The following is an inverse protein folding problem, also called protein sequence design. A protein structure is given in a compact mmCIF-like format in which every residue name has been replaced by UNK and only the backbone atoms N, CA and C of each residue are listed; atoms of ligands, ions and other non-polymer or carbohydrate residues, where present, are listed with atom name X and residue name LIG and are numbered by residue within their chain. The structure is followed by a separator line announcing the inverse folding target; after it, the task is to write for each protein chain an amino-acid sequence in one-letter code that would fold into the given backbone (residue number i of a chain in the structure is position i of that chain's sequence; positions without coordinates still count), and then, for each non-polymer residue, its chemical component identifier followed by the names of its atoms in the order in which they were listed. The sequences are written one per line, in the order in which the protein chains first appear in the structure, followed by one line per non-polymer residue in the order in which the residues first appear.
data_IF_199280973780
#
_entry.id   IF_199280973780
#
_cell.length_a   1.000
_cell.length_b   1.000
_cell.length_c   1.000
_cell.angle_alpha   90.00
_cell.angle_beta   90.00
_cell.angle_gamma   90.00
#
_symmetry.space_group_name_H-M   'P 1'
#
loop_
_entity.id
_entity.type
_entity.pdbx_description
1 polymer ?
#
# COMPACT_ATOMS: atom_id res chain seq x y z
N UNK A 1 10.15 7.37 11.88
CA UNK A 1 11.43 6.15 12.75
C UNK A 1 11.97 5.33 11.94
N UNK A 2 13.02 5.87 12.25
CA UNK A 2 14.06 4.52 11.52
C UNK A 2 15.01 3.28 12.38
N UNK A 3 14.44 2.24 12.00
CA UNK A 3 14.73 0.89 12.65
C UNK A 3 15.65 0.68 12.23
N UNK A 4 16.49 0.98 11.46
CA UNK A 4 18.02 0.87 11.21
C UNK A 4 18.55 1.51 11.92
N UNK A 5 17.89 2.60 12.42
CA UNK A 5 18.99 3.50 13.33
C UNK A 5 19.10 2.62 14.63
N UNK A 6 17.81 2.44 15.23
CA UNK A 6 17.70 1.79 16.67
C UNK A 6 18.58 0.76 16.57
N UNK A 7 17.91 -0.89 15.23
CA UNK A 7 19.31 -1.58 15.29
C UNK A 7 20.59 -1.56 15.78
N UNK A 8 21.24 -0.51 14.80
CA UNK A 8 22.54 0.19 14.92
C UNK A 8 22.93 0.64 16.29
N UNK A 9 22.16 1.46 16.81
CA UNK A 9 22.31 1.87 18.18
C UNK A 9 22.47 0.84 19.46
N UNK A 10 21.74 -0.30 19.14
CA UNK A 10 22.13 -1.66 19.73
C UNK A 10 22.62 -2.55 19.62
N UNK A 11 23.59 -2.39 18.62
CA UNK A 11 24.86 -2.88 18.27
C UNK A 11 26.26 -2.11 18.87
N UNK A 12 26.30 -0.92 19.18
CA UNK A 12 26.73 -0.14 19.23
C UNK A 12 27.02 0.11 21.13
N UNK A 13 25.55 -0.62 21.50
CA UNK A 13 25.17 -0.23 22.95
C UNK A 13 25.11 0.72 23.51
N UNK A 14 24.46 1.74 22.40
CA UNK A 14 23.74 2.85 23.09
C UNK A 14 22.31 3.06 23.31
N UNK A 15 22.14 3.72 23.82
CA UNK A 15 20.10 3.95 23.59
C UNK A 15 20.09 4.94 22.97
N UNK A 16 18.60 4.67 22.24
CA UNK A 16 18.59 5.20 20.76
C UNK A 16 17.48 6.61 21.09
N UNK A 17 17.06 6.19 22.83
CA UNK A 17 15.88 7.49 23.24
C UNK A 17 16.97 8.65 23.37
N UNK A 18 18.00 8.20 24.45
CA UNK A 18 19.17 8.80 25.01
C UNK A 18 20.42 9.24 24.21
N UNK A 19 20.84 8.86 23.74
CA UNK A 19 22.18 9.15 22.72
C UNK A 19 21.62 9.11 20.98
N UNK A 20 21.60 10.99 21.09
CA UNK A 20 21.67 11.19 19.73
C UNK A 20 22.85 10.86 18.82
N UNK A 21 22.62 9.71 17.96
CA UNK A 21 23.63 9.76 17.41
C UNK A 21 23.08 10.65 15.95
N UNK A 22 23.71 11.90 15.06
CA UNK A 22 23.27 12.43 14.42
C UNK A 22 23.76 11.62 12.46
N UNK A 23 23.10 10.61 13.21
CA UNK A 23 23.11 9.43 12.30
C UNK A 23 22.45 9.56 10.60
N UNK A 24 21.48 9.99 10.84
CA UNK A 24 20.28 10.37 10.50
C UNK A 24 19.68 11.73 10.18
N UNK A 25 20.12 12.67 9.56
CA UNK A 25 19.32 13.84 9.21
C UNK A 25 17.91 13.40 8.60
N UNK A 26 17.17 14.65 8.26
CA UNK A 26 16.15 14.06 7.27
C UNK A 26 16.74 13.58 6.21
N UNK A 27 16.40 12.04 5.91
CA UNK A 27 16.24 11.34 4.88
C UNK A 27 16.00 11.99 3.25
N UNK A 28 16.27 12.59 1.97
CA UNK A 28 16.17 12.78 1.12
C UNK A 28 16.03 11.54 0.10
N UNK A 29 14.57 11.68 -0.50
CA UNK A 29 14.78 10.49 -1.37
C UNK A 29 14.90 11.18 -3.10
N UNK A 30 15.94 10.89 -3.52
CA UNK A 30 15.73 11.19 -5.05
C UNK A 30 15.58 10.41 -5.84
N UNK A 31 14.28 10.38 -6.60
CA UNK A 31 13.89 9.29 -7.43
C UNK A 31 13.66 9.91 -9.15
N UNK A 32 14.61 9.36 -9.89
CA UNK A 32 14.51 9.50 -11.44
C UNK A 32 14.34 8.17 -11.99
N UNK A 33 13.78 8.21 -13.58
CA UNK A 33 13.40 7.24 -14.20
C UNK A 33 14.77 6.78 -14.78
N UNK A 34 14.75 5.45 -14.93
CA UNK A 34 15.41 4.56 -15.60
C UNK A 34 15.40 4.44 -16.83
N UNK A 35 16.93 4.38 -17.86
CA UNK A 35 16.97 4.58 -19.38
C UNK A 35 16.69 2.83 -19.70
N UNK A 36 16.72 1.56 -19.44
CA UNK A 36 17.25 0.69 -19.29
C UNK A 36 15.36 -0.18 -18.94
N UNK A 37 14.86 0.84 -18.52
CA UNK A 37 13.02 -0.30 -17.86
C UNK A 37 12.76 -0.80 -19.51
N UNK A 38 12.35 -2.06 -18.68
CA UNK A 38 11.21 -3.11 -19.71
C UNK A 38 9.72 -2.51 -19.51
N UNK A 39 9.11 -2.53 -20.69
CA UNK A 39 7.27 -2.39 -20.49
C UNK A 39 7.00 -3.66 -19.34
N UNK A 40 5.98 -2.63 -18.84
CA UNK A 40 5.28 -4.03 -18.23
C UNK A 40 4.55 -4.73 -18.93
N UNK A 41 4.09 -6.14 -18.81
CA UNK A 41 3.14 -6.84 -19.49
C UNK A 41 2.11 -7.58 -18.31
N UNK A 42 1.23 -7.44 -18.45
CA UNK A 42 -0.23 -8.09 -17.81
C UNK A 42 -0.71 -8.82 -18.53
N UNK A 43 -1.45 -10.03 -17.68
CA UNK A 43 -2.43 -11.19 -18.28
C UNK A 43 -3.39 -11.22 -17.00
N UNK A 44 -4.64 -11.10 -18.02
CA UNK A 44 -6.04 -10.95 -17.43
C UNK A 44 -6.59 -12.23 -17.56
N UNK A 45 -6.98 -12.87 -16.19
CA UNK A 45 -8.02 -14.29 -16.82
C UNK A 45 -9.27 -13.82 -15.76
N UNK A 46 -10.21 -13.85 -16.27
CA UNK A 46 -11.89 -14.02 -15.51
C UNK A 46 -12.90 -14.65 -16.05
N UNK A 47 -13.67 -15.48 -15.10
CA UNK A 47 -14.51 -16.52 -15.56
C UNK A 47 -16.00 -15.69 -14.28
N UNK A 48 -17.22 -15.66 -15.29
CA UNK A 48 -18.36 -15.30 -14.41
C UNK A 48 -19.46 -16.05 -14.95
N UNK A 49 -20.52 -15.64 -14.24
CA UNK A 49 -21.89 -16.36 -14.44
C UNK A 49 -22.55 -15.25 -14.17
N UNK A 50 -23.88 -15.60 -14.99
CA UNK A 50 -25.29 -14.37 -14.85
C UNK A 50 -26.05 -15.14 -14.43
N UNK A 51 -27.15 -15.27 -13.74
CA UNK A 51 -28.08 -16.13 -13.13
C UNK A 51 -29.35 -14.64 -13.86
N UNK A 52 -30.70 -14.83 -14.17
CA UNK A 52 -32.07 -14.24 -14.26
C UNK A 52 -33.18 -15.21 -13.35
N UNK A 53 -33.04 -15.37 -12.44
CA UNK A 53 -33.77 -16.05 -11.24
C UNK A 53 -35.01 -16.19 -11.63
N UNK A 54 -35.31 -14.51 -11.64
CA UNK A 54 -36.52 -13.69 -12.00
C UNK A 54 -36.93 -12.89 -12.55
N UNK A 55 -38.11 -12.63 -13.49
CA UNK A 55 -38.30 -10.88 -13.84
C UNK A 55 -37.48 -9.38 -12.98
N UNK A 56 -36.93 -9.18 -14.32
CA UNK A 56 -36.16 -8.06 -13.64
C UNK A 56 -35.04 -7.55 -12.81
N UNK A 57 -34.46 -9.59 -12.23
CA UNK A 57 -33.60 -9.83 -11.26
C UNK A 57 -32.61 -10.27 -11.52
N UNK A 58 -31.54 -10.16 -12.19
CA UNK A 58 -30.04 -10.22 -12.77
C UNK A 58 -29.09 -10.50 -11.41
N UNK A 59 -28.51 -10.89 -11.33
CA UNK A 59 -26.99 -11.55 -10.83
C UNK A 59 -25.64 -11.80 -11.34
N UNK A 60 -24.68 -11.45 -11.07
CA UNK A 60 -23.58 -11.76 -11.51
C UNK A 60 -22.51 -11.68 -10.53
N UNK A 61 -21.63 -12.77 -10.95
CA UNK A 61 -20.44 -12.98 -10.31
C UNK A 61 -19.17 -13.69 -11.18
N UNK A 62 -18.29 -12.79 -10.99
CA UNK A 62 -16.72 -13.14 -11.79
C UNK A 62 -15.93 -13.53 -10.89
N UNK A 63 -14.71 -14.13 -10.86
CA UNK A 63 -14.05 -13.87 -10.42
C UNK A 63 -12.38 -14.00 -11.60
N UNK A 64 -11.57 -13.02 -10.58
CA UNK A 64 -10.87 -12.52 -11.87
C UNK A 64 -9.35 -12.79 -11.18
N UNK A 65 -8.34 -12.76 -11.80
CA UNK A 65 -6.62 -12.56 -11.42
C UNK A 65 -6.16 -11.78 -13.01
N UNK A 66 -5.34 -10.74 -12.18
CA UNK A 66 -4.48 -10.32 -12.82
C UNK A 66 -3.16 -10.25 -12.74
N UNK A 67 -2.22 -10.71 -13.12
CA UNK A 67 -0.75 -11.48 -13.34
C UNK A 67 -0.09 -10.10 -14.26
N UNK A 68 0.90 -9.23 -13.47
CA UNK A 68 1.61 -8.06 -14.11
C UNK A 68 3.26 -8.53 -13.48
N UNK A 69 3.67 -8.55 -14.59
CA UNK A 69 5.07 -8.88 -14.82
C UNK A 69 6.11 -7.63 -15.28
N UNK A 70 6.99 -7.00 -14.80
CA UNK A 70 8.18 -6.32 -14.66
C UNK A 70 7.41 -5.13 -14.30
N UNK A 71 6.76 -5.24 -13.65
CA UNK A 71 6.30 -3.83 -12.60
C UNK A 71 7.04 -2.64 -12.35
N UNK A 72 6.83 -1.74 -12.73
CA UNK A 72 7.67 -0.18 -12.43
C UNK A 72 7.41 -0.03 -11.38
N UNK A 73 8.51 -0.06 -10.25
CA UNK A 73 7.95 0.46 -9.16
C UNK A 73 9.43 1.48 -8.04
N UNK A 74 9.32 1.41 -7.03
CA UNK A 74 10.85 1.76 -6.20
C UNK A 74 11.36 0.86 -5.10
N UNK A 75 12.20 0.76 -5.18
CA UNK A 75 12.93 -0.37 -4.19
C UNK A 75 12.13 -0.04 -2.30
N UNK A 76 12.05 1.34 -2.86
CA UNK A 76 11.84 1.91 -1.56
C UNK A 76 13.41 2.49 -0.22
N UNK A 77 13.20 3.74 -0.12
CA UNK A 77 14.27 4.27 0.91
C UNK A 77 14.66 3.16 1.60
N UNK A 78 13.52 3.23 2.52
CA UNK A 78 13.79 2.03 3.81
C UNK A 78 14.47 0.54 3.68
N UNK A 79 14.24 0.40 2.53
CA UNK A 79 14.91 -0.95 2.10
C UNK A 79 16.36 -0.85 1.76
N UNK A 80 16.62 0.24 1.02
CA UNK A 80 18.15 0.68 0.68
C UNK A 80 18.75 0.80 1.63
N UNK A 81 18.07 1.47 3.03
CA UNK A 81 19.28 1.38 4.18
C UNK A 81 19.29 0.47 4.58
N UNK A 82 18.33 -0.41 4.39
CA UNK A 82 18.04 -1.75 5.37
C UNK A 82 19.56 -2.73 4.98
N UNK A 83 19.61 -2.57 2.96
CA UNK A 83 20.41 -3.30 2.53
C UNK A 83 21.65 -2.82 2.71
N UNK A 84 21.92 -1.42 2.73
CA UNK A 84 23.27 -1.13 3.44
C UNK A 84 23.77 -1.69 4.66
N UNK A 85 22.66 -1.77 5.72
CA UNK A 85 23.02 -1.78 7.36
C UNK A 85 23.53 -3.41 7.03
N UNK A 86 22.56 -4.47 6.11
CA UNK A 86 23.43 -5.46 5.63
C UNK A 86 24.17 -5.71 5.19
N UNK A 87 24.97 -5.36 4.13
CA UNK A 87 26.15 -5.39 3.70
C UNK A 87 27.28 -5.07 4.66
N UNK A 88 26.89 -3.93 5.54
CA UNK A 88 27.88 -3.71 6.10
C UNK A 88 28.14 -4.98 7.50
N UNK A 89 26.74 -5.37 7.97
CA UNK A 89 26.85 -6.68 8.90
C UNK A 89 27.66 -8.05 8.10
N UNK A 90 27.56 -8.20 6.72
CA UNK A 90 28.14 -8.82 6.44
C UNK A 90 29.55 -8.83 5.92
N UNK A 91 30.08 -7.63 5.95
CA UNK A 91 31.97 -6.94 6.22
C UNK A 91 32.27 -7.74 7.28
N UNK A 92 31.46 -7.75 8.19
CA UNK A 92 32.06 -7.95 10.13
C UNK A 92 33.12 -7.13 10.35
N UNK A 93 32.89 -5.75 9.99
CA UNK A 93 34.30 -4.97 10.17
C UNK A 93 35.60 -5.35 9.63
N UNK A 94 35.70 -6.03 8.36
CA UNK A 94 37.00 -6.40 7.75
C UNK A 94 37.14 -5.31 6.65
N UNK A 95 38.41 -4.86 6.42
CA UNK A 95 38.94 -3.68 5.41
C UNK A 95 37.85 -2.55 5.04
N UNK A 96 37.73 -1.62 6.63
CA UNK A 96 36.78 -0.95 6.35
C UNK A 96 36.75 0.24 5.31
N UNK A 97 38.53 0.26 5.31
CA UNK A 97 39.03 1.46 4.48
C UNK A 97 38.25 1.36 3.01
N UNK A 98 38.16 -0.11 2.40
CA UNK A 98 37.53 -0.08 1.19
C UNK A 98 35.97 -0.50 1.20
N UNK A 99 35.56 -0.52 2.58
CA UNK A 99 33.86 -0.64 2.62
C UNK A 99 33.05 -0.15 1.53
N UNK A 100 32.07 -0.34 0.69
CA UNK A 100 31.45 -0.07 -0.01
C UNK A 100 29.86 -0.46 -0.11
N UNK A 101 29.05 0.30 0.99
CA UNK A 101 28.02 -0.08 1.37
C UNK A 101 26.83 -0.38 -0.07
N UNK A 102 25.74 -0.21 0.28
CA UNK A 102 24.57 0.27 -0.83
C UNK A 102 24.84 1.41 -1.77
N UNK A 103 25.15 1.49 -2.82
CA UNK A 103 25.38 2.33 -3.80
C UNK A 103 23.83 3.07 -3.92
N UNK A 104 23.06 3.42 -3.55
CA UNK A 104 22.26 4.05 -3.52
C UNK A 104 22.15 4.93 -2.51
N UNK A 105 22.73 4.50 -1.36
CA UNK A 105 22.75 5.10 -0.06
C UNK A 105 23.87 6.06 -0.25
N UNK A 106 23.73 7.70 -0.90
CA UNK A 106 24.59 8.28 -0.44
C UNK A 106 24.74 8.93 1.00
N UNK A 107 26.16 9.02 1.10
CA UNK A 107 26.43 9.56 2.96
C UNK A 107 27.73 10.33 2.38
N UNK A 108 27.61 11.08 3.63
CA UNK A 108 28.95 12.15 4.34
C UNK A 108 30.24 10.90 4.91
N UNK A 109 31.10 11.16 4.79
CA UNK A 109 32.60 10.83 5.62
C UNK A 109 32.09 10.58 7.08
N UNK A 110 32.15 9.68 7.39
CA UNK A 110 32.79 9.08 9.01
C UNK A 110 33.43 10.32 9.84
N UNK A 111 33.60 11.38 10.61
CA UNK A 111 34.10 12.24 11.54
C UNK A 111 35.08 10.71 12.69
N UNK A 112 35.65 11.69 13.17
CA UNK A 112 36.86 11.06 13.95
C UNK A 112 35.59 10.60 15.37
N UNK A 113 34.87 10.58 16.07
CA UNK A 113 33.81 10.65 16.96
C UNK A 113 32.93 9.36 16.57
N UNK A 114 32.58 9.53 15.51
CA UNK A 114 31.81 8.14 14.61
C UNK A 114 32.77 7.41 14.65
N UNK A 115 33.73 7.55 14.21
CA UNK A 115 34.75 6.28 13.47
C UNK A 115 35.83 5.51 15.22
N UNK A 116 35.69 6.32 15.99
CA UNK A 116 35.74 5.99 17.30
C UNK A 116 34.66 5.15 18.09
N UNK A 117 33.43 5.78 17.89
CA UNK A 117 31.91 4.82 18.14
C UNK A 117 31.87 3.74 17.75
N UNK A 118 32.11 3.47 16.21
CA UNK A 118 31.96 2.31 15.65
C UNK A 118 33.57 0.83 16.06
N UNK A 119 34.45 1.26 16.63
CA UNK A 119 35.74 0.76 17.64
C UNK A 119 35.31 -0.69 18.04
N UNK A 120 35.40 -1.86 17.24
CA UNK A 120 35.04 -2.97 18.25
C UNK A 120 33.38 -3.51 17.74
N UNK A 121 32.82 -2.79 17.36
CA UNK A 121 31.04 -3.27 17.22
C UNK A 121 31.46 -4.37 16.05
N UNK A 122 31.90 -4.63 15.40
CA UNK A 122 32.17 -5.42 13.89
C UNK A 122 31.44 -4.90 12.64
N UNK A 123 31.03 -3.66 12.92
CA UNK A 123 30.75 -2.59 11.69
C UNK A 123 31.33 -2.00 11.17
N UNK A 124 32.05 -1.50 10.00
CA UNK A 124 32.54 -0.41 9.77
C UNK A 124 31.99 0.88 9.77
N UNK A 125 32.44 1.81 9.80
CA UNK A 125 32.28 3.52 10.29
C UNK A 125 31.59 4.06 8.92
N UNK A 126 30.45 4.46 9.05
CA UNK A 126 29.79 5.18 8.10
C UNK A 126 29.19 6.17 8.80
N UNK A 127 29.28 7.30 7.78
CA UNK A 127 28.74 8.69 8.11
C UNK A 127 27.38 9.06 7.67
N UNK A 128 26.44 9.86 7.97
CA UNK A 128 25.52 10.48 8.03
C UNK A 128 24.81 10.31 6.40
N UNK A 129 23.97 9.77 6.70
CA UNK A 129 22.95 9.43 5.08
C UNK A 129 22.56 11.01 4.78
N UNK A 130 23.17 11.42 3.61
CA UNK A 130 22.22 12.42 2.71
C UNK A 130 21.26 12.49 2.03
N UNK A 131 21.45 11.12 0.88
CA UNK A 131 20.25 11.24 0.50
C UNK A 131 20.29 9.46 -0.21
N UNK A 132 18.66 9.21 -0.47
CA UNK A 132 18.70 7.79 -1.26
C UNK A 132 18.42 8.06 -2.79
N UNK A 133 19.19 7.28 -3.44
CA UNK A 133 18.82 7.12 -5.29
C UNK A 133 18.01 6.15 -5.14
N UNK A 134 16.78 6.52 -5.54
CA UNK A 134 15.83 5.40 -5.09
C UNK A 134 14.81 5.76 -6.83
N UNK A 135 15.71 4.67 -7.62
CA UNK A 135 15.17 5.32 -8.74
C UNK A 135 14.20 4.16 -9.09
N UNK A 136 13.54 4.53 -10.46
CA UNK A 136 12.70 3.20 -10.70
C UNK A 136 13.20 2.38 -11.50
N UNK A 137 12.74 1.57 -11.23
CA UNK A 137 13.14 -0.16 -11.76
C UNK A 137 12.13 -1.06 -11.96
N UNK A 138 12.41 -2.12 -13.07
CA UNK A 138 11.57 -3.33 -13.00
C UNK A 138 11.40 -4.69 -11.81
N UNK A 139 10.24 -4.01 -10.99
CA UNK A 139 10.17 -5.01 -10.13
C UNK A 139 9.34 -6.42 -10.80
N UNK A 140 9.49 -7.68 -9.61
CA UNK A 140 9.14 -8.99 -9.92
C UNK A 140 7.48 -8.76 -10.06
N UNK A 141 6.71 -10.15 -10.17
CA UNK A 141 5.43 -10.18 -10.73
C UNK A 141 4.48 -9.42 -9.49
N UNK A 142 3.86 -8.91 -9.73
CA UNK A 142 2.42 -8.88 -8.89
C UNK A 142 1.53 -9.31 -9.60
N UNK A 143 0.77 -9.92 -8.20
CA UNK A 143 -0.39 -10.49 -8.60
C UNK A 143 -1.89 -9.41 -7.83
N UNK A 144 -2.93 -9.67 -8.76
CA UNK A 144 -4.13 -9.10 -7.51
C UNK A 144 -5.22 -10.11 -8.01
N UNK A 145 -6.25 -10.94 -7.28
CA UNK A 145 -7.01 -11.53 -7.45
C UNK A 145 -8.32 -11.44 -6.34
N UNK A 146 -9.05 -11.46 -6.97
CA UNK A 146 -10.45 -11.35 -6.31
C UNK A 146 -12.18 -11.77 -7.41
N UNK A 147 -13.56 -11.05 -6.60
CA UNK A 147 -14.12 -11.44 -7.15
C UNK A 147 -15.02 -10.04 -7.10
N UNK A 148 -16.18 -10.44 -8.01
CA UNK A 148 -16.77 -9.35 -8.23
C UNK A 148 -18.66 -9.98 -7.75
N UNK A 149 -19.06 -9.06 -7.17
CA UNK A 149 -20.83 -9.51 -7.01
C UNK A 149 -21.61 -8.11 -7.51
N UNK A 150 -22.46 -8.71 -8.37
CA UNK A 150 -23.21 -7.38 -9.04
C UNK A 150 -24.66 -8.40 -8.71
N UNK A 151 -25.30 -7.41 -8.34
CA UNK A 151 -27.33 -7.58 -8.41
C UNK A 151 -27.43 -6.39 -9.00
N UNK A 152 -29.01 -6.62 -10.08
CA UNK A 152 -29.15 -6.02 -10.37
C UNK A 152 -30.73 -6.05 -10.33
N UNK A 153 -31.81 -5.38 -9.92
CA UNK A 153 -33.37 -5.71 -9.45
C UNK A 153 -33.94 -4.83 -9.84
N UNK A 154 -35.10 -4.75 -10.73
CA UNK A 154 -35.80 -3.63 -11.87
C UNK A 154 -37.11 -4.35 -11.67
N UNK A 155 -38.09 -3.29 -11.23
CA UNK A 155 -39.52 -3.90 -10.33
C UNK A 155 -40.47 -3.01 -10.30
N UNK A 156 -41.64 -3.14 -10.58
CA UNK A 156 -42.69 -1.95 -10.96
C UNK A 156 -43.49 -2.69 -9.50
N UNK A 157 -44.40 -1.31 -9.15
CA UNK A 157 -45.34 -1.33 -8.03
C UNK A 157 -46.04 -0.53 -8.22
N UNK A 158 -47.53 -0.33 -6.81
CA UNK A 158 -48.39 0.86 -7.33
C UNK A 158 -48.09 1.86 -6.81
N UNK A 159 -46.95 2.25 -6.43
CA UNK A 159 -46.43 3.51 -5.66
C UNK A 159 -44.89 3.96 -6.59
N UNK A 160 -44.92 3.17 -7.77
CA UNK A 160 -43.77 3.75 -8.66
C UNK A 160 -42.94 2.62 -8.80
N UNK A 161 -41.61 3.04 -10.20
CA UNK A 161 -40.56 1.99 -10.25
C UNK A 161 -39.94 1.70 -9.49
N UNK A 162 -38.92 0.82 -9.32
CA UNK A 162 -37.83 0.57 -8.06
C UNK A 162 -36.79 0.11 -9.09
N UNK A 163 -35.24 0.70 -9.15
CA UNK A 163 -33.87 0.34 -9.55
C UNK A 163 -33.18 -0.04 -8.64
N UNK A 164 -32.77 -1.27 -8.19
CA UNK A 164 -31.60 -1.58 -7.25
C UNK A 164 -30.44 -2.12 -7.69
N UNK A 165 -29.44 -1.40 -7.51
CA UNK A 165 -27.82 -1.89 -8.16
C UNK A 165 -27.16 -2.06 -6.64
N UNK A 166 -26.72 -3.33 -6.64
CA UNK A 166 -25.62 -3.65 -5.47
C UNK A 166 -24.14 -4.04 -6.88
N UNK A 167 -22.93 -3.33 -6.46
CA UNK A 167 -21.67 -4.20 -6.78
C UNK A 167 -20.75 -4.31 -5.42
N UNK A 168 -20.40 -5.21 -5.65
CA UNK A 168 -19.42 -5.43 -4.21
C UNK A 168 -18.07 -6.24 -4.80
N UNK A 169 -17.36 -5.57 -4.63
CA UNK A 169 -15.72 -6.42 -4.97
C UNK A 169 -14.95 -6.49 -3.88
N UNK A 170 -14.63 -7.73 -4.10
CA UNK A 170 -13.87 -8.28 -2.62
C UNK A 170 -12.02 -9.14 -3.22
N UNK A 171 -11.34 -8.27 -2.68
CA UNK A 171 -10.18 -8.60 -2.91
C UNK A 171 -9.59 -9.77 -2.13
N UNK A 172 -9.44 -11.21 -2.59
CA UNK A 172 -8.62 -12.77 -2.15
C UNK A 172 -7.47 -12.58 -2.12
N UNK A 173 -6.63 -11.17 -2.89
CA UNK A 173 -4.70 -11.43 -2.93
C UNK A 173 -4.39 -10.24 -3.76
N UNK A 174 -3.31 -9.46 -3.12
CA UNK A 174 -2.57 -8.38 -3.38
C UNK A 174 -0.88 -8.61 -3.31
N UNK A 175 -0.40 -9.51 -3.97
CA UNK A 175 1.28 -10.22 -3.65
C UNK A 175 2.36 -8.92 -4.55
N UNK A 176 2.83 -8.53 -4.36
CA UNK A 176 4.44 -8.34 -4.77
C UNK A 176 5.32 -9.36 -4.90
N UNK A 177 5.27 -10.07 -5.31
CA UNK A 177 7.10 -11.12 -5.23
C UNK A 177 8.07 -10.42 -5.25
N UNK A 178 8.67 -10.98 -4.09
CA UNK A 178 10.25 -10.37 -3.69
C UNK A 178 10.98 -10.81 -4.21
N UNK A 179 12.17 -9.48 -5.04
CA UNK A 179 13.19 -10.93 -5.77
C UNK A 179 14.28 -9.73 -5.81
N UNK A 180 15.46 -10.01 -6.27
CA UNK A 180 16.91 -9.76 -6.20
C UNK A 180 17.03 -9.04 -4.60
N UNK A 181 17.40 -7.73 -4.47
CA UNK A 181 17.90 -7.40 -2.91
C UNK A 181 16.75 -7.22 -2.15
N UNK A 182 15.77 -7.90 -2.12
CA UNK A 182 14.51 -7.88 -1.48
C UNK A 182 14.43 -9.08 -1.05
N UNK A 183 14.18 -10.15 -1.43
CA UNK A 183 14.74 -11.68 -1.22
C UNK A 183 15.82 -11.49 -0.56
N UNK A 184 17.27 -11.02 -0.67
CA UNK A 184 18.40 -11.20 -0.20
C UNK A 184 18.03 -10.54 1.64
N UNK A 185 16.98 -9.61 1.46
CA UNK A 185 16.50 -8.53 3.10
C UNK A 185 15.93 -9.74 3.55
N UNK A 186 14.46 -10.26 2.97
CA UNK A 186 14.32 -11.49 3.76
C UNK A 186 14.79 -13.03 3.98
N UNK A 187 15.89 -13.29 3.25
CA UNK A 187 16.59 -14.24 3.69
C UNK A 187 17.53 -13.58 4.84
N UNK A 188 17.96 -12.74 5.01
CA UNK A 188 18.94 -12.26 5.88
C UNK A 188 17.81 -12.35 7.28
N UNK A 189 16.94 -11.80 7.42
CA UNK A 189 15.53 -11.44 8.36
C UNK A 189 15.47 -13.45 8.61
N UNK A 190 15.50 -14.26 8.06
CA UNK A 190 15.07 -15.18 8.36
C UNK A 190 16.13 -16.06 9.31
N UNK A 191 17.53 -15.95 8.89
CA UNK A 191 18.81 -16.54 9.22
C UNK A 191 19.12 -15.50 10.72
N UNK A 192 18.39 -14.71 11.10
CA UNK A 192 19.14 -13.65 12.42
C UNK A 192 20.02 -13.21 11.85
N UNK A 193 20.16 -12.89 10.61
CA UNK A 193 21.19 -11.93 10.15
C UNK A 193 20.73 -10.29 10.88
N UNK A 194 19.61 -9.77 10.14
CA UNK A 194 18.33 -8.71 10.47
C UNK A 194 17.40 -8.85 11.27
N UNK A 195 17.56 -8.03 12.18
CA UNK A 195 16.13 -8.07 12.93
C UNK A 195 14.88 -8.04 12.22
N UNK A 196 14.04 -9.00 12.93
CA UNK A 196 12.66 -9.02 12.40
C UNK A 196 12.00 -7.93 12.12
N UNK A 197 11.93 -6.96 13.52
CA UNK A 197 11.39 -5.93 14.06
C UNK A 197 11.93 -4.88 12.61
N UNK A 198 12.64 -5.35 11.94
CA UNK A 198 12.90 -3.97 11.07
C UNK A 198 11.90 -4.21 9.57
N UNK A 199 11.29 -3.09 9.39
CA UNK A 199 9.89 -3.16 8.03
C UNK A 199 10.30 -3.47 6.78
N UNK A 200 10.37 -4.22 5.87
CA UNK A 200 10.57 -4.06 4.89
C UNK A 200 9.23 -4.09 4.08
N UNK A 201 9.12 -2.91 3.39
CA UNK A 201 7.88 -2.26 2.56
C UNK A 201 7.62 -2.88 1.45
N UNK A 202 6.59 -2.95 0.94
CA UNK A 202 5.89 -2.84 -0.37
C UNK A 202 6.25 -3.78 -1.30
N UNK A 203 6.34 -5.27 -0.66
CA UNK A 203 6.38 -6.27 -0.78
C UNK A 203 6.45 -7.59 -0.25
N UNK A 204 5.55 -8.94 -0.72
CA UNK A 204 4.79 -9.86 0.14
C UNK A 204 3.11 -9.47 0.02
N UNK A 205 2.43 -9.72 0.86
CA UNK A 205 1.28 -9.54 0.44
C UNK A 205 0.96 -8.03 1.47
N UNK A 206 0.22 -7.27 0.28
CA UNK A 206 -0.31 -5.77 0.28
C UNK A 206 -1.98 -5.68 0.94
N UNK A 207 -2.15 -6.86 0.74
CA UNK A 207 -4.00 -6.84 0.81
C UNK A 207 -3.99 -6.34 2.06
N UNK A 208 -5.20 -5.36 2.47
CA UNK A 208 -5.55 -4.81 4.11
C UNK A 208 -4.29 -3.66 4.50
N UNK A 209 -3.34 -3.55 3.69
CA UNK A 209 -2.12 -2.67 3.98
C UNK A 209 -2.31 -1.11 2.73
N UNK A 210 -1.73 0.46 3.58
CA UNK A 210 -1.85 1.21 3.01
C UNK A 210 -2.80 2.05 2.16
N UNK A 211 -3.98 1.37 2.22
CA UNK A 211 -4.92 1.39 1.70
C UNK A 211 -5.56 0.59 0.49
N UNK A 212 -5.02 -0.58 0.35
CA UNK A 212 -5.27 -1.48 -0.06
C UNK A 212 -6.54 -2.65 0.33
N UNK A 213 -7.69 -1.89 0.88
CA UNK A 213 -8.58 -2.82 1.12
C UNK A 213 -9.46 -3.70 0.67
N UNK A 214 -9.87 -4.91 1.24
CA UNK A 214 -10.30 -6.17 0.97
C UNK A 214 -11.55 -6.09 0.35
N UNK A 215 -12.22 -4.94 0.88
CA UNK A 215 -13.84 -4.98 0.04
C UNK A 215 -13.95 -3.41 -0.02
N UNK A 216 -15.04 -3.18 -1.62
CA UNK A 216 -15.73 -2.12 -1.31
C UNK A 216 -16.67 -2.39 -2.21
N UNK A 217 -18.02 -1.84 -1.69
CA UNK A 217 -19.19 -2.37 -2.22
C UNK A 217 -20.21 -0.84 -2.36
N UNK A 218 -20.92 -0.76 -3.70
CA UNK A 218 -21.61 0.12 -3.71
C UNK A 218 -22.82 -0.01 -3.90
N UNK A 219 -24.22 0.43 -3.05
CA UNK A 219 -25.14 0.29 -3.15
C UNK A 219 -26.16 1.71 -4.21
N UNK A 220 -26.90 1.13 -4.70
CA UNK A 220 -27.94 2.39 -5.15
C UNK A 220 -29.16 1.72 -5.62
N UNK A 221 -29.93 2.61 -4.70
CA UNK A 221 -32.13 2.52 -4.82
C UNK A 221 -32.29 3.74 -5.77
N UNK A 222 -33.16 3.55 -6.66
CA UNK A 222 -33.56 4.81 -7.54
C UNK A 222 -35.03 4.02 -7.38
N UNK A 223 -35.92 5.49 -6.99
CA UNK A 223 -37.23 4.53 -7.42
C UNK A 223 -38.32 6.26 -7.74
N UNK A 224 -38.91 6.22 -8.82
CA UNK A 224 -39.73 6.63 -9.94
C UNK A 224 -40.97 6.39 -9.82
N UNK A 225 -41.61 8.03 -9.91
CA UNK A 225 -43.28 7.89 -10.26
C UNK A 225 -43.64 8.87 -10.31
N UNK A 226 -44.36 9.33 -11.87
CA UNK A 226 -44.63 9.98 -12.36
C UNK A 226 -43.53 11.17 -12.96
N UNK A 227 -43.17 12.91 -12.56
CA UNK A 227 -42.08 13.45 -12.67
C UNK A 227 -40.87 12.79 -11.74
N UNK A 228 -40.96 12.41 -10.28
CA UNK A 228 -40.33 12.74 -9.77
C UNK A 228 -39.46 11.44 -9.55
N UNK A 229 -38.00 11.66 -9.04
CA UNK A 229 -36.92 10.61 -9.30
C UNK A 229 -36.53 10.39 -7.89
N UNK A 230 -36.04 9.40 -7.08
CA UNK A 230 -35.00 9.76 -5.95
C UNK A 230 -34.36 8.70 -6.03
N UNK A 231 -33.09 9.06 -5.93
CA UNK A 231 -31.82 8.12 -5.87
C UNK A 231 -31.25 8.14 -4.72
N UNK A 232 -30.71 7.43 -3.59
CA UNK A 232 -29.90 7.17 -2.63
C UNK A 232 -28.56 6.33 -3.28
N UNK A 233 -26.90 6.55 -3.29
CA UNK A 233 -26.52 5.39 -3.14
C UNK A 233 -25.45 5.51 -1.76
N UNK A 234 -24.92 4.33 -1.65
CA UNK A 234 -23.82 4.04 -0.69
C UNK A 234 -22.26 3.54 -1.08
N UNK A 235 -21.56 4.17 -0.92
CA UNK A 235 -20.15 3.39 -1.16
C UNK A 235 -19.36 3.11 0.22
N UNK A 236 -18.73 1.93 0.53
CA UNK A 236 -18.35 1.61 1.48
C UNK A 236 -17.06 0.92 1.41
N UNK A 237 -15.88 1.39 1.71
CA UNK A 237 -14.44 0.96 1.31
C UNK A 237 -14.12 0.16 2.55
N UNK A 238 -13.32 -1.13 2.72
CA UNK A 238 -12.72 -1.74 4.00
C UNK A 238 -12.28 -1.38 4.55
N UNK A 239 -11.53 -1.46 5.67
CA UNK A 239 -10.66 -1.20 6.19
C UNK A 239 -9.54 -1.59 5.90
N UNK A 240 -8.30 -1.16 6.56
CA UNK A 240 -7.01 -1.35 6.71
C UNK A 240 -5.89 -0.78 7.28
N UNK A 241 -4.84 -1.66 7.35
CA UNK A 241 -3.56 -1.17 7.95
C UNK A 241 -2.62 0.28 7.77
N UNK A 242 -2.41 1.10 8.43
CA UNK A 242 -1.03 1.72 7.61
C UNK A 242 0.11 1.22 8.19
N UNK A 243 1.12 0.51 7.27
CA UNK A 243 2.38 0.12 7.70
C UNK A 243 3.39 1.02 7.66
N UNK A 244 3.44 2.20 7.52
CA UNK A 244 4.49 2.88 7.67
C UNK A 244 4.58 3.90 9.05
N UNK A 245 3.37 3.17 9.48
CA UNK A 245 2.96 3.88 11.31
C UNK A 245 3.10 2.82 11.67
N UNK A 246 3.99 1.36 11.73
CA UNK A 246 3.79 0.39 12.55
C UNK A 246 4.76 1.14 13.79
N UNK A 247 4.49 0.44 15.36
CA UNK A 247 5.39 0.96 16.58
C UNK A 247 6.37 -0.76 16.48
N UNK A 248 7.46 0.31 17.30
CA UNK A 248 8.19 -0.52 17.49
C UNK A 248 7.76 -1.88 18.48
N UNK A 249 6.60 -2.12 19.07
CA UNK A 249 6.30 -3.42 20.02
C UNK A 249 4.86 -3.94 18.53
N UNK A 250 5.39 -4.03 17.18
CA UNK A 250 4.64 -4.11 16.46
C UNK A 250 3.40 -3.65 16.57
N UNK A 251 2.70 -2.87 17.01
CA UNK A 251 1.46 -2.47 17.14
C UNK A 251 0.75 -1.57 16.01
N UNK A 252 -0.23 -1.62 14.82
CA UNK A 252 -0.45 -1.30 13.77
C UNK A 252 -1.85 -0.34 13.53
N UNK A 253 -1.46 0.86 12.78
CA UNK A 253 -2.60 1.46 13.15
C UNK A 253 -4.07 1.12 12.50
N UNK A 254 -5.06 0.91 12.51
CA UNK A 254 -5.89 0.66 11.70
C UNK A 254 -6.75 1.95 11.04
N UNK A 255 -7.19 1.74 9.96
CA UNK A 255 -8.09 2.97 9.31
C UNK A 255 -9.14 2.17 9.20
N UNK A 256 -10.04 2.54 9.83
CA UNK A 256 -11.58 1.44 9.70
C UNK A 256 -12.50 1.79 8.62
N UNK A 257 -13.08 0.93 8.33
CA UNK A 257 -14.03 0.84 7.19
C UNK A 257 -15.03 2.15 7.13
N UNK A 258 -15.38 2.81 5.85
CA UNK A 258 -15.74 4.07 5.66
C UNK A 258 -16.97 4.30 5.05
N UNK A 259 -18.32 4.18 5.20
CA UNK A 259 -19.56 4.24 4.57
C UNK A 259 -19.70 5.89 4.19
N UNK A 260 -20.29 5.97 2.95
CA UNK A 260 -20.82 7.38 2.55
C UNK A 260 -22.07 7.16 2.05
N UNK A 261 -23.14 8.27 2.25
CA UNK A 261 -24.38 8.12 1.29
C UNK A 261 -24.41 9.70 0.53
N UNK A 262 -24.96 9.53 -0.37
CA UNK A 262 -25.59 10.25 -1.29
C UNK A 262 -27.30 10.29 -1.71
N UNK A 263 -27.83 11.74 -1.68
CA UNK A 263 -29.26 11.53 -1.96
C UNK A 263 -29.28 12.43 -3.29
N UNK A 264 -30.12 12.27 -3.97
CA UNK A 264 -30.84 12.85 -4.87
C UNK A 264 -32.16 12.56 -5.44
N UNK A 265 -32.53 13.95 -5.78
CA UNK A 265 -34.35 14.43 -5.73
C UNK A 265 -33.76 14.81 -7.33
N UNK A 266 -34.65 14.62 -8.34
CA UNK A 266 -35.58 14.95 -9.58
C UNK A 266 -36.40 15.27 -9.99
N UNK A 267 -37.36 16.19 -10.36
CA UNK A 267 -38.18 16.28 -11.18
C UNK A 267 -37.96 16.27 -12.35
N UNK A 268 -38.92 16.04 -13.50
CA UNK A 268 -38.85 16.05 -14.98
C UNK A 268 -40.45 16.86 -15.45
N UNK A 269 -40.10 18.05 -15.70
CA UNK A 269 -40.81 18.80 -16.86
C UNK A 269 -41.15 18.34 -18.19
N UNK A 270 -41.93 18.94 -18.84
CA UNK A 270 -41.99 18.52 -19.91
C UNK A 270 -40.62 19.09 -21.02
N UNK A 271 -39.99 19.99 -20.63
CA UNK A 271 -39.13 20.66 -21.40
C UNK A 271 -37.89 20.81 -20.52
N UNK A 272 -37.75 20.05 -19.25
CA UNK A 272 -36.75 21.01 -18.51
C UNK A 272 -36.87 19.75 -17.02
N UNK A 273 -35.41 19.59 -17.10
CA UNK A 273 -35.55 18.97 -15.40
C UNK A 273 -34.54 19.58 -14.39
N UNK A 274 -34.91 19.56 -13.11
CA UNK A 274 -34.55 20.42 -11.66
C UNK A 274 -34.17 18.95 -10.85
N UNK A 275 -32.53 19.09 -10.23
CA UNK A 275 -31.64 17.95 -10.18
C UNK A 275 -31.57 18.90 -8.78
N UNK A 276 -31.52 18.40 -7.72
CA UNK A 276 -31.08 18.94 -6.14
C UNK A 276 -30.29 17.28 -5.38
N UNK A 277 -29.36 17.81 -5.39
CA UNK A 277 -28.61 16.10 -4.36
C UNK A 277 -27.46 16.92 -3.16
N UNK A 278 -27.04 15.79 -2.21
CA UNK A 278 -26.81 16.20 -1.49
C UNK A 278 -25.09 14.67 -1.26
N UNK A 279 -24.71 15.13 -1.25
CA UNK A 279 -23.35 14.38 -1.27
C UNK A 279 -22.68 14.34 0.44
N UNK A 280 -22.64 12.77 0.94
CA UNK A 280 -22.04 12.72 2.18
C UNK A 280 -23.41 13.14 2.95
N UNK A 281 -24.22 12.52 2.90
CA UNK A 281 -25.72 12.79 3.81
C UNK A 281 -25.77 13.25 5.33
N UNK A 282 -24.40 12.50 6.05
CA UNK A 282 -24.40 12.04 7.46
C UNK A 282 -23.07 13.12 7.73
N UNK A 283 -22.36 13.77 6.74
CA UNK A 283 -21.02 14.51 6.95
C UNK A 283 -20.03 13.38 7.66
N UNK A 284 -20.43 12.25 7.23
CA UNK A 284 -18.77 11.27 7.36
C UNK A 284 -17.46 11.58 7.02
N UNK A 285 -16.92 11.87 8.24
CA UNK A 285 -15.48 12.28 8.30
C UNK A 285 -14.41 11.24 7.55
N UNK A 286 -13.37 11.48 6.84
CA UNK A 286 -12.29 10.71 6.64
C UNK A 286 -12.09 9.91 7.92
N UNK A 287 -11.32 8.82 8.16
CA UNK A 287 -10.80 8.38 9.70
C UNK A 287 -9.54 8.90 9.90
N UNK A 288 -9.12 9.08 10.76
CA UNK A 288 -7.46 10.21 10.86
C UNK A 288 -6.86 8.81 11.40
N UNK A 289 -5.77 8.76 10.80
CA UNK A 289 -4.79 8.08 10.96
C UNK A 289 -3.76 8.37 12.16
#
# INVERSE_FOLDING_TARGET
YDYVYYHVAEILGLDPDEDVIDYYGSMQRVASGAENLKAEESTNTSFGIVLEPLDGLTITADTWSIEKENTIGLFGRANHTTYDLLLNLLNGGNDCANFVGNSAVVREDPDQDVIDLFAGSGLCPVGPVRYVNDNYINLATRTIEGTDIGVYYNFETSFGDFSLRYIGTYIDLFDQTPDGDYSTLVSAQQSGLLDQSIPLEGFGDLLGLDGNYDEKHTLRATWRNGPWQVTTSSLTKGEFYQDSLTLSDGTRFEIPSMTTHNLTVAYYFDRARVKLGINNVEDERAPLA
#
